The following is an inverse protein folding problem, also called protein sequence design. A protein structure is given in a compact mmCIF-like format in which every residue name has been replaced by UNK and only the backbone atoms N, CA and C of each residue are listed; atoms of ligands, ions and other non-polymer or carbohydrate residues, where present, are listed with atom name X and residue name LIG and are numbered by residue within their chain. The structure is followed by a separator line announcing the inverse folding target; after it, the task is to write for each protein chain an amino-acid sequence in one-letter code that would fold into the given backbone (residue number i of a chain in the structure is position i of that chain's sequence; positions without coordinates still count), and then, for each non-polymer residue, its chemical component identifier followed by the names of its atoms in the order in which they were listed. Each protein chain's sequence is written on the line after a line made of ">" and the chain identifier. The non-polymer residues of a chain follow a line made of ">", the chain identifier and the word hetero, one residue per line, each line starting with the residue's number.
data_IF_560944448993
#
_entry.id   IF_560944448993
#
_cell.length_a   1.000
_cell.length_b   1.000
_cell.length_c   1.000
_cell.angle_alpha   90.00
_cell.angle_beta   90.00
_cell.angle_gamma   90.00
#
_symmetry.space_group_name_H-M   'P 1'
#
loop_
_entity.id
_entity.type
_entity.pdbx_description
1 polymer ?
#
# COMPACT_ATOMS: atom_id res chain seq x y z
N UNK A 1 -4.14 -4.96 22.97
CA UNK A 1 -4.84 -4.91 21.48
C UNK A 1 -3.89 -4.16 20.66
N UNK A 2 -2.68 -4.36 20.14
CA UNK A 2 -1.62 -3.96 19.39
C UNK A 2 -1.29 -4.35 18.19
N UNK A 3 -0.75 -3.60 17.18
CA UNK A 3 -0.59 -4.34 15.96
C UNK A 3 0.53 -4.73 16.25
N UNK A 4 0.26 -5.88 16.12
CA UNK A 4 1.42 -6.96 16.10
C UNK A 4 1.55 -7.26 14.66
N UNK A 5 2.90 -6.43 14.20
CA UNK A 5 3.73 -6.71 12.82
C UNK A 5 4.28 -7.72 12.63
N UNK A 6 4.51 -9.12 11.74
CA UNK A 6 5.57 -9.48 11.30
C UNK A 6 5.86 -9.12 10.18
N UNK A 7 6.99 -9.78 10.33
CA UNK A 7 8.10 -9.57 8.87
C UNK A 7 8.57 -10.13 7.44
N UNK A 8 8.79 -9.52 6.78
CA UNK A 8 8.98 -9.98 5.51
C UNK A 8 10.39 -9.28 5.30
N UNK A 9 11.58 -9.86 5.20
CA UNK A 9 12.81 -9.06 4.44
C UNK A 9 13.11 -9.70 3.44
N UNK A 10 12.99 -9.02 1.95
CA UNK A 10 13.46 -9.59 1.14
C UNK A 10 14.94 -8.86 0.56
N UNK A 11 15.12 -8.15 1.52
CA UNK A 11 16.29 -7.51 1.50
C UNK A 11 17.45 -8.47 2.12
N UNK A 12 18.23 -9.14 2.05
CA UNK A 12 19.31 -9.62 2.45
C UNK A 12 20.69 -9.02 2.93
N UNK A 13 20.47 -7.81 3.07
CA UNK A 13 21.35 -6.65 3.32
C UNK A 13 21.01 -5.93 4.71
N UNK A 14 19.58 -5.90 4.76
CA UNK A 14 19.55 -4.99 6.34
C UNK A 14 19.74 -5.61 7.40
N UNK A 15 19.99 -5.25 8.44
CA UNK A 15 20.06 -5.80 10.04
C UNK A 15 18.71 -6.24 10.86
N UNK A 16 18.67 -7.05 11.08
CA UNK A 16 17.43 -7.86 11.40
C UNK A 16 16.26 -6.94 12.02
N UNK A 17 17.08 -6.45 13.36
CA UNK A 17 16.65 -5.78 14.37
C UNK A 17 16.34 -4.66 13.74
N UNK A 18 17.06 -3.76 12.90
CA UNK A 18 16.92 -2.40 12.34
C UNK A 18 15.72 -2.42 11.52
N UNK A 19 14.91 -3.27 11.11
CA UNK A 19 13.89 -4.03 10.12
C UNK A 19 12.98 -3.74 11.26
N UNK A 20 13.03 -4.75 12.00
CA UNK A 20 11.85 -4.33 13.22
C UNK A 20 11.98 -3.55 13.73
N UNK A 21 12.60 -2.71 14.18
CA UNK A 21 12.42 -1.10 14.83
C UNK A 21 11.47 -0.48 13.61
N UNK A 22 12.42 -0.38 12.89
CA UNK A 22 11.54 0.37 11.74
C UNK A 22 10.39 -0.08 11.36
N UNK A 23 9.50 -1.34 11.04
CA UNK A 23 8.64 -1.35 11.28
C UNK A 23 7.45 -0.82 12.11
N UNK A 24 7.92 -1.16 13.44
CA UNK A 24 7.30 -0.64 14.96
C UNK A 24 6.93 0.28 14.85
N UNK A 25 8.56 1.45 14.56
CA UNK A 25 8.02 2.72 14.82
C UNK A 25 7.07 3.11 13.43
N UNK A 26 6.96 2.83 12.47
CA UNK A 26 5.80 2.87 11.26
C UNK A 26 4.82 2.73 12.07
N UNK A 27 4.47 1.55 12.27
CA UNK A 27 3.07 1.24 12.79
C UNK A 27 2.32 2.32 14.38
N UNK A 28 3.55 2.74 15.20
CA UNK A 28 3.23 3.96 15.84
C UNK A 28 2.80 5.16 15.63
N UNK A 29 3.63 5.29 14.64
CA UNK A 29 3.42 6.64 13.70
C UNK A 29 2.21 6.62 13.13
N UNK A 30 1.90 5.49 12.54
CA UNK A 30 0.32 5.60 11.46
C UNK A 30 -0.27 5.40 12.80
N UNK A 31 -0.34 5.04 13.88
CA UNK A 31 -1.48 4.44 14.48
C UNK A 31 -1.83 6.00 15.46
N UNK A 32 -0.77 6.81 15.60
CA UNK A 32 -0.97 8.04 15.95
C UNK A 32 -1.58 8.96 15.18
N UNK A 33 -0.91 9.10 13.74
CA UNK A 33 -2.02 9.74 13.13
C UNK A 33 -3.30 9.40 12.86
N UNK A 34 -3.98 8.43 12.67
CA UNK A 34 -5.15 7.18 12.86
C UNK A 34 -5.94 8.08 13.93
N UNK A 35 -5.20 8.26 15.15
CA UNK A 35 -6.78 9.21 16.42
C UNK A 35 -6.86 10.13 16.20
N UNK A 36 -6.55 11.09 14.50
CA UNK A 36 -7.11 12.42 14.27
C UNK A 36 -7.99 12.06 13.40
N UNK A 37 -8.18 10.78 13.02
CA UNK A 37 -9.02 10.82 12.01
C UNK A 37 -10.71 10.00 12.82
N UNK A 38 -11.52 10.67 11.67
CA UNK A 38 -13.07 10.16 12.20
C UNK A 38 -13.43 8.52 12.50
N UNK A 39 -13.76 7.99 13.26
CA UNK A 39 -13.69 6.58 14.18
C UNK A 39 -14.17 5.41 12.97
N UNK A 40 -14.91 5.74 12.00
CA UNK A 40 -15.04 4.76 10.60
C UNK A 40 -13.86 4.90 9.98
N UNK A 41 -13.75 5.84 9.39
CA UNK A 41 -12.32 5.87 8.57
C UNK A 41 -11.01 5.47 9.11
N UNK A 42 -10.71 6.04 10.63
CA UNK A 42 -9.55 4.96 11.18
C UNK A 42 -9.45 3.88 11.39
N UNK A 43 -10.87 2.97 11.51
CA UNK A 43 -11.11 2.03 11.94
C UNK A 43 -10.77 0.75 10.55
N UNK A 44 -11.20 1.56 9.40
CA UNK A 44 -10.95 0.91 8.04
C UNK A 44 -9.63 0.84 7.42
N UNK A 45 -8.98 1.83 7.92
CA UNK A 45 -7.32 2.07 7.57
C UNK A 45 -6.99 1.33 8.23
N UNK A 46 -6.91 1.51 9.23
CA UNK A 46 -6.11 0.52 10.33
C UNK A 46 -6.38 -0.88 9.90
N UNK A 47 -7.31 -1.45 9.51
CA UNK A 47 -7.54 -2.77 9.88
C UNK A 47 -7.50 -3.18 8.60
N UNK A 48 -7.24 -2.11 7.78
CA UNK A 48 -6.60 -2.43 5.71
C UNK A 48 -4.86 -2.96 6.26
N UNK A 49 -4.24 -2.12 6.56
CA UNK A 49 -2.73 -2.44 7.04
C UNK A 49 -2.69 -3.45 7.95
N UNK A 50 -3.23 -3.61 9.09
CA UNK A 50 -3.17 -5.11 9.55
C UNK A 50 -3.58 -5.91 8.68
N UNK A 51 -4.60 -6.29 8.25
CA UNK A 51 -4.64 -6.87 7.06
C UNK A 51 -3.78 -7.46 6.45
N UNK A 52 -3.15 -6.66 5.55
CA UNK A 52 -2.33 -6.89 4.62
C UNK A 52 -1.13 -6.97 5.31
N UNK A 53 -0.45 -6.61 6.44
CA UNK A 53 0.83 -7.00 7.46
C UNK A 53 0.65 -8.21 7.63
N UNK A 54 -0.98 -8.99 8.10
CA UNK A 54 -0.80 -10.70 8.48
C UNK A 54 -0.94 -11.10 6.79
N UNK A 55 -1.12 -10.53 6.08
CA UNK A 55 -0.89 -11.45 4.57
C UNK A 55 0.12 -11.50 4.05
N UNK A 56 1.26 -10.61 4.36
CA UNK A 56 2.56 -10.85 3.96
C UNK A 56 3.42 -11.86 4.90
N UNK A 57 2.45 -12.21 5.99
CA UNK A 57 3.11 -13.28 6.70
C UNK A 57 2.77 -14.64 6.72
N UNK A 58 2.22 -14.39 5.24
CA UNK A 58 1.41 -16.25 5.17
C UNK A 58 2.73 -16.99 3.97
N UNK A 59 2.81 -18.17 4.59
CA UNK A 59 3.42 -19.06 3.68
C UNK A 59 2.73 -19.11 1.88
N UNK A 60 1.76 -19.63 2.43
CA UNK A 60 0.32 -19.63 0.94
C UNK A 60 0.81 -18.46 0.29
N UNK A 61 0.26 -17.36 0.54
CA UNK A 61 1.10 -16.01 -0.23
C UNK A 61 1.94 -15.64 -0.60
N UNK A 62 3.16 -15.93 0.24
CA UNK A 62 4.70 -16.10 -0.24
C UNK A 62 4.85 -16.58 -1.21
N UNK A 63 4.52 -18.07 -1.37
CA UNK A 63 4.31 -19.18 -2.33
C UNK A 63 3.63 -19.04 -3.97
N UNK A 64 2.54 -17.87 -3.33
CA UNK A 64 2.10 -17.48 -4.73
C UNK A 64 2.81 -16.33 -5.14
N UNK A 65 2.67 -15.34 -4.53
CA UNK A 65 3.71 -14.61 -4.96
C UNK A 65 5.07 -15.30 -5.93
N UNK A 66 5.45 -16.10 -5.33
CA UNK A 66 7.04 -15.90 -5.73
C UNK A 66 6.82 -17.06 -6.96
N UNK A 67 5.85 -18.22 -6.98
CA UNK A 67 5.22 -18.91 -8.56
C UNK A 67 4.66 -17.79 -9.71
N UNK A 68 4.45 -16.41 -9.19
CA UNK A 68 3.22 -15.76 -10.25
C UNK A 68 4.78 -14.68 -10.58
N UNK A 69 5.60 -14.15 -10.02
CA UNK A 69 6.66 -13.10 -10.10
C UNK A 69 7.90 -14.19 -11.37
N UNK A 70 7.86 -15.41 -11.08
CA UNK A 70 8.50 -16.58 -11.89
C UNK A 70 8.23 -16.28 -13.02
N UNK A 71 6.84 -16.81 -13.22
CA UNK A 71 5.95 -17.00 -14.57
C UNK A 71 6.08 -15.59 -15.34
N UNK A 72 6.05 -14.46 -14.10
CA UNK A 72 5.16 -13.55 -15.19
C UNK A 72 6.64 -12.29 -15.39
N UNK A 73 7.60 -12.75 -14.96
CA UNK A 73 8.99 -11.60 -15.39
C UNK A 73 10.52 -12.97 -15.22
N UNK A 74 10.21 -14.23 -15.88
CA UNK A 74 10.84 -15.09 -16.68
C UNK A 74 12.03 -14.13 -17.59
N UNK A 75 13.32 -14.15 -17.37
CA UNK A 75 14.31 -13.72 -18.33
C UNK A 75 14.87 -12.66 -17.69
N UNK A 76 15.20 -11.95 -16.50
CA UNK A 76 16.30 -11.63 -15.63
C UNK A 76 15.81 -9.84 -15.56
N UNK A 77 14.28 -9.68 -15.51
CA UNK A 77 13.51 -8.40 -14.78
C UNK A 77 13.59 -8.70 -13.15
N UNK A 78 14.75 -7.64 -12.36
CA UNK A 78 14.78 -7.84 -11.14
C UNK A 78 13.10 -7.02 -10.54
N UNK A 79 12.23 -7.93 -9.82
CA UNK A 79 11.44 -7.39 -8.89
C UNK A 79 11.69 -7.29 -7.52
N UNK A 80 11.44 -6.46 -6.84
CA UNK A 80 11.25 -6.00 -5.73
C UNK A 80 10.18 -5.66 -4.72
N UNK A 81 9.78 -6.94 -3.92
CA UNK A 81 8.54 -6.50 -3.51
C UNK A 81 9.29 -5.89 -1.61
N UNK A 82 9.18 -4.54 -1.46
CA UNK A 82 9.45 -3.19 -0.47
C UNK A 82 8.64 -2.74 0.63
N UNK A 83 9.06 -2.24 1.66
CA UNK A 83 8.17 -1.48 2.56
C UNK A 83 8.39 -0.58 2.06
N UNK A 84 7.58 0.61 2.06
CA UNK A 84 7.35 1.95 1.80
C UNK A 84 6.81 2.19 3.50
N UNK A 85 6.79 3.82 4.19
CA UNK A 85 6.97 3.84 5.45
C UNK A 85 5.78 4.72 5.95
N UNK A 86 5.42 4.79 6.61
CA UNK A 86 3.95 6.08 6.49
C UNK A 86 4.68 7.78 7.41
N UNK A 87 5.78 7.51 7.49
CA UNK A 87 6.78 8.35 7.67
C UNK A 87 7.14 9.05 6.56
N UNK A 88 7.33 8.60 5.41
CA UNK A 88 7.76 9.22 4.37
C UNK A 88 6.61 9.33 3.62
N UNK A 89 5.09 8.92 3.39
CA UNK A 89 4.32 9.43 2.90
C UNK A 89 3.97 10.72 3.58
N UNK A 90 3.68 10.77 5.19
CA UNK A 90 3.12 12.05 5.29
C UNK A 90 4.25 13.32 4.82
N UNK A 91 5.44 12.68 5.02
CA UNK A 91 6.81 14.00 4.53
C UNK A 91 6.73 14.36 3.22
N UNK A 92 6.16 13.36 2.04
CA UNK A 92 6.05 13.17 1.26
C UNK A 92 4.53 14.73 0.77
N UNK A 93 3.57 13.93 1.07
CA UNK A 93 1.90 15.37 1.43
C UNK A 93 2.60 16.65 1.96
N UNK A 94 3.76 16.64 2.66
CA UNK A 94 4.27 18.02 3.12
C UNK A 94 4.53 19.11 2.10
N UNK A 95 5.01 18.59 0.74
CA UNK A 95 5.66 19.06 -0.72
C UNK A 95 4.11 19.86 -0.98
N UNK A 96 4.80 21.03 -1.16
CA UNK A 96 3.73 22.39 -1.70
C UNK A 96 3.27 22.08 -2.86
N UNK A 97 3.81 21.51 -3.99
CA UNK A 97 3.21 21.13 -4.87
C UNK A 97 2.02 20.14 -4.61
N UNK A 98 2.18 19.07 -4.09
CA UNK A 98 1.15 18.33 -3.41
C UNK A 98 0.16 18.75 -2.81
N UNK A 99 0.37 19.48 -1.74
CA UNK A 99 -0.30 20.59 -0.88
C UNK A 99 -1.52 21.09 -1.96
N UNK A 100 -1.04 21.70 -3.25
CA UNK A 100 -1.67 22.58 -4.16
C UNK A 100 -2.32 22.20 -4.79
N UNK A 101 -2.02 20.81 -5.67
CA UNK A 101 -2.61 19.87 -5.71
C UNK A 101 -4.34 19.11 -5.15
N UNK A 102 -3.65 18.98 -4.17
CA UNK A 102 -5.32 18.61 -3.16
C UNK A 102 -5.68 19.32 -3.03
N UNK A 103 -5.65 20.58 -2.98
CA UNK A 103 -6.56 21.62 -2.15
C UNK A 103 -7.15 22.00 -3.73
N UNK A 104 -6.51 22.22 -4.97
CA UNK A 104 -7.34 22.44 -6.13
C UNK A 104 -8.25 21.60 -6.90
N UNK A 105 -8.23 20.21 -6.12
CA UNK A 105 -8.92 19.37 -6.70
C UNK A 105 -10.46 19.20 -6.13
N UNK A 106 -11.52 19.20 -6.55
CA UNK A 106 -13.01 18.56 -5.87
C UNK A 106 -12.72 17.11 -5.08
N UNK A 107 -11.97 16.42 -5.63
CA UNK A 107 -11.98 15.39 -4.94
C UNK A 107 -10.21 14.39 -5.04
N UNK A 108 -9.51 14.69 -4.24
CA UNK A 108 -7.98 14.44 -4.71
C UNK A 108 -7.74 13.50 -4.86
N UNK A 109 -7.44 12.73 -5.75
CA UNK A 109 -6.73 11.09 -6.45
C UNK A 109 -5.18 10.87 -5.80
N UNK A 110 -5.28 10.11 -5.64
CA UNK A 110 -3.39 9.42 -5.73
C UNK A 110 -3.64 8.06 -6.92
N UNK A 111 -2.63 7.93 -7.55
CA UNK A 111 -2.23 6.69 -8.40
C UNK A 111 -0.86 6.07 -8.05
N UNK A 112 -1.22 4.70 -7.58
CA UNK A 112 0.10 4.04 -7.28
C UNK A 112 0.41 3.11 -8.18
N UNK A 113 1.76 3.39 -8.70
CA UNK A 113 2.07 2.59 -9.81
C UNK A 113 2.95 1.40 -9.01
N UNK A 114 3.08 -0.07 -9.26
CA UNK A 114 3.58 -0.83 -8.45
C UNK A 114 2.93 -0.94 -6.94
N UNK A 115 1.80 -0.92 -6.80
CA UNK A 115 0.48 -0.85 -5.90
C UNK A 115 0.89 -1.78 -4.86
N UNK A 116 0.87 -2.92 -5.40
CA UNK A 116 0.81 -4.40 -4.72
C UNK A 116 -0.20 -4.96 -3.53
N UNK A 117 0.03 -5.23 -2.44
CA UNK A 117 -0.94 -5.39 -1.32
C UNK A 117 -2.00 -4.08 -1.00
N UNK A 118 -1.21 -2.99 -1.75
CA UNK A 118 -1.95 -1.55 -1.40
C UNK A 118 -2.08 -1.04 -0.19
N UNK A 119 -1.35 -1.18 0.76
CA UNK A 119 -1.37 -0.71 2.23
C UNK A 119 -1.24 0.63 1.94
N UNK A 120 -0.03 1.14 1.17
CA UNK A 120 0.20 2.50 0.74
C UNK A 120 -1.50 3.67 0.46
N UNK A 121 -2.38 2.83 -0.23
CA UNK A 121 -3.57 3.62 -0.72
C UNK A 121 -4.46 3.81 1.15
N UNK A 122 -4.39 2.71 1.88
CA UNK A 122 -4.73 3.21 3.20
C UNK A 122 -4.02 4.56 4.50
N UNK A 123 -2.84 4.41 3.46
CA UNK A 123 -1.97 5.83 3.95
C UNK A 123 -2.17 6.71 3.27
N UNK A 124 -2.81 7.30 1.85
CA UNK A 124 -2.92 8.30 1.32
C UNK A 124 -4.72 8.38 1.72
N UNK A 125 -5.22 7.76 1.53
CA UNK A 125 -6.55 8.10 2.36
C UNK A 125 -6.56 8.54 3.72
N UNK A 126 -5.96 8.47 4.87
CA UNK A 126 -5.34 8.73 5.59
C UNK A 126 -5.03 10.22 6.11
N UNK A 127 -4.53 10.40 4.29
CA UNK A 127 -3.40 12.02 4.78
C UNK A 127 -4.29 12.46 3.76
N UNK A 128 -5.60 12.28 3.60
CA UNK A 128 -6.36 13.25 3.36
C UNK A 128 -7.24 13.29 1.61
N UNK A 129 -6.01 12.05 1.15
CA UNK A 129 -6.73 11.93 -0.69
C UNK A 129 -8.13 11.21 -0.65
N UNK A 130 -9.26 11.44 -1.35
CA UNK A 130 -10.25 11.22 -1.55
C UNK A 130 -10.36 9.78 -1.87
N UNK A 131 -9.63 9.83 -3.00
CA UNK A 131 -9.69 8.12 -3.39
C UNK A 131 -8.21 7.82 -3.82
N UNK A 132 -8.00 6.73 -4.30
CA UNK A 132 -6.61 5.94 -4.40
C UNK A 132 -6.78 4.71 -5.90
N UNK A 133 -6.32 5.08 -6.46
CA UNK A 133 -5.61 3.79 -7.58
C UNK A 133 -4.64 3.27 -7.69
N UNK A 134 -4.76 1.88 -7.56
CA UNK A 134 -3.27 1.06 -7.77
C UNK A 134 -3.61 0.15 -8.62
N UNK A 135 -2.16 0.06 -9.75
CA UNK A 135 -1.54 -0.70 -10.23
C UNK A 135 -0.57 -1.54 -10.08
N UNK A 136 -0.90 -2.75 -10.79
CA UNK A 136 0.40 -3.95 -10.07
C UNK A 136 0.07 -4.54 -11.52
N UNK A 137 1.26 -5.78 -11.64
CA UNK A 137 1.63 -6.45 -12.99
C UNK A 137 1.11 -7.98 -12.04
N UNK A 138 1.31 -8.11 -10.73
CA UNK A 138 1.08 -9.14 -10.32
C UNK A 138 -0.47 -9.31 -9.77
N UNK A 139 -1.35 -10.15 -10.77
CA UNK A 139 -2.44 -10.10 -10.55
C UNK A 139 -3.21 -10.92 -9.52
N UNK A 140 -2.58 -12.36 -9.50
CA UNK A 140 -3.01 -13.17 -8.39
C UNK A 140 -2.95 -13.13 -6.93
N UNK A 141 -1.02 -12.64 -7.04
CA UNK A 141 -0.42 -12.64 -5.44
C UNK A 141 -0.62 -11.01 -4.39
N UNK A 142 -1.06 -9.92 -5.67
CA UNK A 142 -1.17 -8.42 -5.11
C UNK A 142 -2.63 -8.37 -5.91
N UNK A 143 -2.99 -7.99 -6.60
CA UNK A 143 -4.15 -7.14 -7.39
C UNK A 143 -5.61 -7.87 -6.49
N UNK A 144 -6.08 -8.92 -6.69
CA UNK A 144 -6.82 -10.18 -6.91
C UNK A 144 -7.24 -9.57 -4.52
N UNK A 145 -6.01 -10.25 -4.18
CA UNK A 145 -6.00 -10.32 -2.42
C UNK A 145 -6.28 -8.08 -2.25
N UNK A 146 -5.76 -7.56 -2.74
CA UNK A 146 -5.74 -6.42 -2.57
C UNK A 146 -6.57 -5.64 -2.49
N UNK A 147 -7.13 -6.16 -4.02
CA UNK A 147 -9.31 -5.37 -3.63
C UNK A 147 -10.07 -6.43 -3.27
N UNK A 148 -10.15 -7.62 -2.71
CA UNK A 148 -10.65 -8.49 -1.63
C UNK A 148 -10.33 -7.54 0.03
N UNK A 149 -9.04 -7.21 0.54
CA UNK A 149 -8.85 -6.42 1.04
C UNK A 149 -10.07 -5.01 1.46
N UNK A 150 -9.73 -4.48 0.34
CA UNK A 150 -10.20 -3.03 0.36
C UNK A 150 -12.09 -3.19 0.52
N UNK A 151 -12.19 -3.95 -0.13
CA UNK A 151 -13.85 -4.80 -0.05
C UNK A 151 -14.17 -5.11 1.04
N UNK A 152 -13.29 -5.97 1.80
CA UNK A 152 -13.53 -6.15 3.13
C UNK A 152 -14.05 -5.50 4.47
N UNK A 153 -12.87 -4.43 4.36
CA UNK A 153 -12.59 -3.13 5.07
C UNK A 153 -13.38 -2.34 5.06
N UNK A 154 -14.43 -2.47 3.60
CA UNK A 154 -15.58 -0.50 3.52
C UNK A 154 -14.62 0.13 2.67
N UNK A 155 -13.61 0.13 1.87
CA UNK A 155 -13.00 0.98 1.64
C UNK A 155 -12.32 0.86 0.14
N UNK A 156 -13.53 0.27 -0.95
CA UNK A 156 -13.84 -0.29 -2.18
C UNK A 156 -14.40 0.92 -3.00
N UNK A 157 -14.98 1.92 -2.10
CA UNK A 157 -15.42 3.53 -2.66
C UNK A 157 -14.55 4.15 -2.67
N UNK A 158 -13.34 3.92 -2.02
CA UNK A 158 -12.21 5.03 -2.06
C UNK A 158 -11.09 4.47 -2.75
N UNK A 159 -10.98 3.36 -2.99
CA UNK A 159 -9.56 1.98 -3.10
C UNK A 159 -9.73 1.61 -4.16
N UNK A 160 -9.40 1.40 -5.83
CA UNK A 160 -9.33 0.80 -6.54
C UNK A 160 -7.79 -0.01 -6.74
N UNK A 161 -8.13 -0.82 -7.26
CA UNK A 161 -6.61 -2.16 -7.31
C UNK A 161 -6.87 -2.26 -9.10
N UNK A 162 -6.10 -2.13 -10.06
CA UNK A 162 -6.12 -2.78 -11.49
C UNK A 162 -5.16 -4.01 -11.57
N UNK A 163 -5.33 -4.68 -12.18
CA UNK A 163 -4.09 -5.55 -12.91
C UNK A 163 -3.71 -5.38 -14.16
N UNK A 164 -3.12 -4.15 -13.96
CA UNK A 164 -2.28 -3.65 -15.81
C UNK A 164 -0.98 -3.02 -15.88
N UNK A 165 -0.53 -3.03 -16.36
CA UNK A 165 0.95 -2.42 -16.71
C UNK A 165 1.01 -0.79 -16.15
N UNK A 166 0.87 0.32 -15.68
CA UNK A 166 0.40 1.56 -15.81
C UNK A 166 1.37 2.48 -16.32
N UNK A 167 2.22 2.28 -17.00
CA UNK A 167 2.92 3.11 -18.14
C UNK A 167 1.73 2.53 -19.48
N UNK A 168 0.62 1.40 -19.29
CA UNK A 168 -0.34 1.80 -21.05
C UNK A 168 -1.93 1.40 -20.26
N UNK A 169 -1.75 1.73 -19.06
CA UNK A 169 -2.98 2.78 -18.68
C UNK A 169 -3.67 3.28 -19.21
N UNK A 170 -5.00 3.48 -19.99
CA UNK A 170 -5.63 4.57 -20.54
C UNK A 170 -5.51 6.15 -19.77
N UNK A 171 -5.65 5.96 -18.61
CA UNK A 171 -6.30 6.99 -17.40
C UNK A 171 -4.94 7.84 -17.02
N UNK A 172 -3.67 7.28 -17.45
CA UNK A 172 -2.68 7.85 -17.47
C UNK A 172 -1.91 8.55 -18.85
N UNK A 173 -2.77 8.90 -19.79
CA UNK A 173 -2.14 9.11 -20.92
C UNK A 173 -3.15 10.68 -20.88
N UNK A 174 -4.25 11.01 -20.03
CA UNK A 174 -5.09 12.17 -20.17
C UNK A 174 -4.55 13.23 -18.75
N UNK A 175 -3.59 13.03 -17.82
CA UNK A 175 -3.35 13.57 -17.22
C UNK A 175 -1.93 14.16 -17.29
#
# INVERSE_FOLDING_TARGET
>A
DGLSLVHFNTNFRQDEEQYKAGLNNEAEAFAAHCETLEKVLRGRVTRMVRTVRQMENSEDWLLTWADETTRRFAGGRLISYGVTYFSAWREAVRDPLIQDAMASAVEPVVMLVGSALGYQCAFAISLGFAKCVGYDLLCSSMVAPAQKIAEEVGLSDRIQFHCADALTAPELKEA
#
